data_IF_480835438698
#
_entry.id   IF_480835438698
#
_cell.length_a   1.000
_cell.length_b   1.000
_cell.length_c   1.000
_cell.angle_alpha   90.00
_cell.angle_beta   90.00
_cell.angle_gamma   90.00
#
_symmetry.space_group_name_H-M   'P 1'
#
loop_
_entity.id
_entity.type
_entity.pdbx_description
1 polymer ?
#
# COMPACT_ATOMS: atom_id res chain seq x y z
N UNK A 1 1.79 -21.77 -11.58
CA UNK A 1 0.94 -21.96 -10.21
C UNK A 1 0.14 -23.60 -10.13
N UNK A 2 -0.44 -23.93 -11.78
CA UNK A 2 -0.97 -25.53 -11.36
C UNK A 2 0.17 -26.52 -11.20
N UNK A 3 1.01 -26.07 -12.07
CA UNK A 3 2.27 -27.30 -11.39
C UNK A 3 2.59 -27.15 -9.91
N UNK A 4 2.93 -26.62 -9.27
CA UNK A 4 3.00 -26.41 -7.80
C UNK A 4 1.96 -26.73 -7.14
N UNK A 5 0.51 -26.47 -7.38
CA UNK A 5 -0.31 -26.86 -6.80
C UNK A 5 -0.69 -28.13 -6.82
N UNK A 6 0.45 -28.92 -7.96
CA UNK A 6 -0.14 -30.99 -8.05
C UNK A 6 0.37 -31.21 -6.75
N UNK A 7 1.37 -30.81 -6.00
CA UNK A 7 2.08 -31.27 -4.76
C UNK A 7 2.04 -30.69 -3.85
N UNK A 8 0.88 -29.11 -3.36
CA UNK A 8 0.63 -28.95 -2.41
C UNK A 8 -0.28 -28.23 -2.49
N UNK A 9 -1.21 -27.74 -0.82
CA UNK A 9 -2.50 -27.19 -1.04
C UNK A 9 -2.14 -25.82 -1.13
N UNK A 10 -0.76 -24.81 -0.57
CA UNK A 10 -0.33 -23.59 -1.17
C UNK A 10 0.72 -23.33 -2.04
N UNK A 11 1.02 -22.46 -2.95
CA UNK A 11 2.12 -22.15 -3.60
C UNK A 11 3.74 -22.90 -3.07
N UNK A 12 4.18 -22.97 -1.80
CA UNK A 12 5.75 -22.85 -0.92
C UNK A 12 5.04 -23.95 -0.19
N UNK A 13 3.92 -24.97 -0.16
CA UNK A 13 3.87 -26.08 1.04
C UNK A 13 1.91 -26.19 1.38
N UNK A 14 2.24 -27.01 3.02
CA UNK A 14 1.03 -26.80 3.66
C UNK A 14 0.34 -25.92 3.92
N UNK A 15 1.00 -24.85 3.67
CA UNK A 15 0.47 -23.47 4.74
C UNK A 15 0.43 -22.33 3.95
N UNK A 16 -0.79 -21.57 4.37
CA UNK A 16 -0.50 -20.03 3.12
C UNK A 16 1.21 -19.21 3.52
N UNK A 17 1.28 -18.45 2.80
CA UNK A 17 2.64 -17.95 2.67
C UNK A 17 2.26 -16.47 1.61
N UNK A 18 3.54 -15.63 2.04
CA UNK A 18 3.56 -14.40 1.49
C UNK A 18 3.67 -14.59 0.05
N UNK A 19 4.03 -15.35 -0.88
CA UNK A 19 4.42 -16.18 -2.25
C UNK A 19 2.44 -16.10 -2.37
N UNK A 20 1.45 -16.49 -2.06
CA UNK A 20 0.16 -16.93 -2.19
C UNK A 20 -0.16 -15.66 -2.06
N UNK A 21 -0.17 -14.76 -1.36
CA UNK A 21 -0.88 -13.56 -1.46
C UNK A 21 -0.44 -12.67 -2.43
N UNK A 22 0.79 -12.87 -2.66
CA UNK A 22 1.27 -11.92 -4.16
C UNK A 22 0.57 -12.93 -5.20
N UNK A 23 0.27 -13.69 -5.46
CA UNK A 23 -0.01 -14.33 -6.41
C UNK A 23 -1.57 -14.29 -7.01
N UNK A 24 -2.41 -14.55 -5.78
CA UNK A 24 -3.63 -14.48 -5.32
C UNK A 24 -4.36 -13.11 -6.10
N UNK A 25 -3.90 -12.01 -5.31
CA UNK A 25 -3.91 -10.74 -5.56
C UNK A 25 -4.44 -10.42 -7.36
N UNK A 26 -3.53 -10.24 -8.14
CA UNK A 26 -3.41 -10.16 -9.44
C UNK A 26 -4.56 -10.97 -9.95
N UNK A 27 -4.83 -12.04 -9.57
CA UNK A 27 -5.89 -12.91 -10.15
C UNK A 27 -7.17 -12.50 -9.42
N UNK A 28 -7.56 -12.30 -8.25
CA UNK A 28 -8.46 -12.03 -7.33
C UNK A 28 -8.94 -10.85 -8.07
N UNK A 29 -8.14 -9.54 -8.64
CA UNK A 29 -8.75 -8.20 -9.18
C UNK A 29 -8.57 -8.61 -10.77
N UNK A 30 -8.29 -9.41 -12.03
CA UNK A 30 -9.00 -9.56 -13.26
C UNK A 30 -9.95 -10.81 -12.71
N UNK A 31 -10.71 -11.24 -11.54
CA UNK A 31 -11.74 -11.74 -11.37
C UNK A 31 -12.82 -11.09 -10.93
N UNK A 32 -12.49 -9.65 -10.71
CA UNK A 32 -13.24 -8.32 -10.46
C UNK A 32 -13.85 -7.94 -11.53
N UNK A 33 -12.67 -7.83 -12.13
CA UNK A 33 -12.72 -7.08 -13.48
C UNK A 33 -13.70 -7.95 -14.81
N UNK A 34 -13.60 -8.79 -15.07
CA UNK A 34 -14.11 -9.98 -15.60
C UNK A 34 -14.74 -11.44 -14.74
N UNK A 35 -15.49 -11.36 -14.23
CA UNK A 35 -16.05 -12.72 -13.50
C UNK A 35 -15.38 -14.05 -14.46
N UNK A 36 -15.27 -14.40 -15.59
CA UNK A 36 -15.14 -15.02 -16.81
C UNK A 36 -13.86 -15.39 -16.43
N UNK A 37 -12.98 -14.86 -16.16
CA UNK A 37 -11.58 -15.53 -15.58
C UNK A 37 -11.39 -16.02 -14.96
N UNK A 38 -11.92 -16.11 -13.26
CA UNK A 38 -12.28 -16.85 -12.76
C UNK A 38 -12.47 -18.47 -13.21
N UNK A 39 -13.18 -18.73 -14.18
CA UNK A 39 -13.75 -19.75 -14.50
C UNK A 39 -12.87 -20.31 -15.76
N UNK A 40 -12.06 -19.48 -16.95
CA UNK A 40 -11.44 -19.65 -17.28
C UNK A 40 -9.89 -20.50 -16.54
N UNK A 41 -9.52 -19.99 -15.36
CA UNK A 41 -8.90 -20.67 -14.57
C UNK A 41 -8.60 -22.26 -14.04
N UNK A 42 -7.39 -22.85 -14.44
CA UNK A 42 -7.43 -23.82 -14.41
C UNK A 42 -7.98 -24.73 -12.71
N UNK A 43 -8.68 -26.05 -12.73
CA UNK A 43 -9.45 -26.27 -11.24
C UNK A 43 -8.64 -26.34 -9.77
N UNK A 44 -7.88 -26.50 -10.34
CA UNK A 44 -6.40 -26.70 -8.85
C UNK A 44 -6.02 -24.96 -8.37
N UNK A 45 -6.15 -24.10 -9.56
CA UNK A 45 -5.98 -22.98 -8.99
C UNK A 45 -6.96 -22.10 -8.64
N UNK A 46 -8.77 -22.60 -9.05
CA UNK A 46 -9.74 -22.18 -8.37
C UNK A 46 -9.98 -22.80 -7.20
N UNK A 47 -9.53 -23.53 -6.99
CA UNK A 47 -9.50 -24.59 -5.40
C UNK A 47 -8.77 -23.72 -4.76
N UNK A 48 -7.34 -23.45 -4.89
CA UNK A 48 -6.31 -22.42 -4.15
C UNK A 48 -7.14 -21.06 -4.04
N UNK A 49 -7.14 -20.37 -5.33
CA UNK A 49 -7.72 -19.23 -4.50
C UNK A 49 -9.18 -19.00 -3.55
N UNK A 50 -10.01 -20.46 -3.55
CA UNK A 50 -11.13 -20.33 -2.31
C UNK A 50 -10.59 -20.38 -1.34
N UNK A 51 -9.12 -21.68 -1.39
CA UNK A 51 -8.74 -21.51 -0.43
C UNK A 51 -7.78 -19.73 0.83
N UNK A 52 -7.22 -19.74 -0.51
CA UNK A 52 -6.54 -17.75 0.07
C UNK A 52 -7.68 -17.60 0.74
N UNK A 53 -8.72 -17.05 -0.13
CA UNK A 53 -9.97 -16.69 -0.11
C UNK A 53 -10.26 -16.89 1.68
N UNK A 54 -10.54 -18.03 1.79
CA UNK A 54 -11.07 -18.68 3.04
C UNK A 54 -10.24 -18.46 4.61
N UNK A 55 -9.25 -17.40 4.21
CA UNK A 55 -8.43 -17.11 5.14
C UNK A 55 -8.99 -15.63 5.77
N UNK A 56 -9.98 -15.29 5.15
CA UNK A 56 -10.69 -13.96 5.35
C UNK A 56 -10.36 -12.45 5.52
N UNK A 57 -10.14 -11.74 6.47
CA UNK A 57 -9.71 -10.56 6.61
C UNK A 57 -9.20 -10.11 8.05
N UNK A 58 -9.28 -11.24 9.52
CA UNK A 58 -9.23 -11.66 10.22
C UNK A 58 -10.39 -10.51 11.29
N UNK A 59 -10.51 -10.08 12.29
CA UNK A 59 -10.98 -9.71 13.00
C UNK A 59 -11.07 -7.58 12.87
N UNK A 60 -12.00 -7.09 11.67
CA UNK A 60 -11.34 -5.99 12.05
C UNK A 60 -12.36 -5.18 13.56
N UNK A 61 -11.76 -4.01 13.73
CA UNK A 61 -12.21 -2.95 14.95
C UNK A 61 -12.76 -2.16 14.67
N UNK A 62 -13.83 -1.65 14.22
CA UNK A 62 -14.16 -0.69 13.27
C UNK A 62 -13.85 0.95 14.24
N UNK A 63 -12.79 1.76 13.64
CA UNK A 63 -12.71 2.64 14.04
C UNK A 63 -13.04 3.97 12.99
N UNK A 64 -13.70 4.92 13.96
CA UNK A 64 -14.32 5.79 13.27
C UNK A 64 -13.16 7.50 12.64
N UNK A 65 -13.20 8.34 11.82
CA UNK A 65 -12.20 9.05 11.36
C UNK A 65 -11.73 9.74 12.37
N UNK A 66 -12.76 10.65 13.13
CA UNK A 66 -12.13 11.86 14.39
C UNK A 66 -10.87 10.96 15.01
N UNK A 67 -11.05 9.82 15.90
CA UNK A 67 -10.58 8.59 16.45
C UNK A 67 -9.28 8.48 15.93
N UNK A 68 -8.89 8.36 14.28
CA UNK A 68 -8.29 7.76 13.92
C UNK A 68 -7.24 9.33 14.12
N UNK A 69 -7.94 10.67 13.57
CA UNK A 69 -7.04 11.90 13.80
C UNK A 69 -6.34 11.76 15.09
N UNK A 70 -7.44 11.54 16.42
CA UNK A 70 -6.57 12.06 17.35
C UNK A 70 -5.46 11.15 17.27
N UNK A 71 -5.83 9.84 17.27
CA UNK A 71 -4.40 8.86 17.26
C UNK A 71 -3.44 9.42 16.60
N UNK A 72 -3.60 10.10 15.55
CA UNK A 72 -2.29 10.40 14.46
C UNK A 72 -1.48 11.51 15.22
N UNK A 73 -2.13 12.36 16.36
CA UNK A 73 -1.91 13.97 16.40
C UNK A 73 -1.40 13.44 17.82
N UNK A 74 -1.90 12.74 18.58
CA UNK A 74 -1.42 12.46 19.62
C UNK A 74 -0.05 11.77 19.84
N UNK A 75 0.21 11.12 18.62
CA UNK A 75 1.40 10.25 18.46
C UNK A 75 2.69 10.81 18.16
N UNK A 76 3.38 10.64 19.45
CA UNK A 76 4.64 11.74 19.06
C UNK A 76 5.56 12.20 18.25
N UNK A 77 5.38 11.70 16.63
CA UNK A 77 6.12 12.03 16.00
C UNK A 77 5.68 13.41 15.12
N UNK A 78 5.36 14.38 16.30
CA UNK A 78 4.81 15.80 15.67
C UNK A 78 6.24 16.87 15.59
N UNK A 79 6.97 16.08 15.43
CA UNK A 79 8.41 16.99 15.07
C UNK A 79 9.18 15.74 14.66
N UNK A 80 8.60 15.04 13.12
CA UNK A 80 10.36 14.43 12.60
C UNK A 80 10.55 15.16 11.28
N UNK A 81 11.79 15.31 11.69
CA UNK A 81 13.04 15.67 11.02
C UNK A 81 14.20 14.77 10.17
N UNK A 82 14.26 14.67 8.96
CA UNK A 82 14.74 14.12 8.08
C UNK A 82 15.71 14.79 7.23
N UNK A 83 16.50 14.29 6.28
CA UNK A 83 17.30 14.97 5.43
C UNK A 83 16.61 14.63 4.15
N UNK A 84 17.11 15.57 3.60
CA UNK A 84 16.38 15.32 2.24
C UNK A 84 17.92 16.00 1.04
N UNK A 85 17.72 14.63 0.06
CA UNK A 85 18.84 13.88 -0.88
C UNK A 85 18.51 14.44 -2.01
N UNK A 86 19.24 14.82 -3.10
CA UNK A 86 18.90 15.33 -4.65
C UNK A 86 18.60 16.71 -5.00
N UNK A 87 18.14 17.14 -5.50
CA UNK A 87 17.63 18.23 -6.02
C UNK A 87 16.67 19.55 -5.60
N UNK A 88 15.96 18.58 -4.69
CA UNK A 88 15.15 19.52 -3.67
C UNK A 88 16.05 20.25 -2.44
N UNK A 89 14.96 21.14 -1.92
CA UNK A 89 15.48 21.71 -0.90
C UNK A 89 14.55 20.95 0.50
N UNK A 90 15.03 20.87 1.31
CA UNK A 90 14.26 21.01 3.16
C UNK A 90 12.64 22.41 3.22
N UNK A 91 11.96 21.35 3.29
CA UNK A 91 10.24 22.78 3.25
C UNK A 91 9.89 22.99 2.07
N UNK A 92 10.65 22.56 0.76
CA UNK A 92 9.86 22.90 -0.80
C UNK A 92 8.42 22.19 -0.32
N UNK A 93 7.83 23.06 -0.93
CA UNK A 93 6.24 22.55 -1.68
C UNK A 93 6.39 21.83 -2.66
N UNK A 94 6.22 20.81 -2.62
CA UNK A 94 5.92 19.32 -3.42
C UNK A 94 4.80 18.66 -3.33
N UNK A 95 4.87 18.14 -5.20
CA UNK A 95 3.66 17.35 -5.13
C UNK A 95 4.16 15.73 -5.15
N UNK A 96 3.86 14.78 -4.40
CA UNK A 96 4.14 13.01 -4.14
C UNK A 96 2.65 12.43 -5.36
N UNK A 97 3.28 11.80 -6.30
CA UNK A 97 2.04 10.84 -6.92
C UNK A 97 2.63 9.61 -6.98
N UNK A 98 1.93 8.40 -7.17
CA UNK A 98 2.17 7.28 -7.95
C UNK A 98 2.56 7.35 -9.44
N UNK A 99 3.66 6.71 -10.20
CA UNK A 99 3.92 6.10 -10.84
C UNK A 99 3.46 6.03 -12.40
N UNK A 100 2.49 4.41 -11.69
CA UNK A 100 1.43 4.31 -12.43
C UNK A 100 0.26 4.52 -13.08
N UNK A 101 -0.65 3.66 -12.29
CA UNK A 101 -2.32 4.46 -12.45
C UNK A 101 -2.52 4.98 -11.14
N UNK A 102 -3.55 5.67 -11.34
CA UNK A 102 -4.75 6.64 -10.44
C UNK A 102 -3.40 7.63 -9.73
N UNK A 103 -2.85 8.09 -10.78
CA UNK A 103 -1.97 9.16 -10.61
C UNK A 103 -2.66 11.07 -9.83
N UNK A 104 -3.29 10.51 -8.53
CA UNK A 104 -3.67 11.19 -7.25
C UNK A 104 -2.59 12.10 -6.92
N UNK A 105 -2.35 13.43 -7.26
CA UNK A 105 -1.36 14.35 -6.49
C UNK A 105 -1.71 14.09 -4.75
N UNK A 106 -0.74 14.25 -4.31
CA UNK A 106 -0.61 14.65 -2.66
C UNK A 106 0.58 15.93 -2.14
N UNK A 107 -0.14 16.83 -2.24
CA UNK A 107 0.99 17.99 -2.05
C UNK A 107 1.73 18.42 -0.48
N UNK A 108 2.66 18.87 -0.44
CA UNK A 108 3.21 19.09 1.46
C UNK A 108 4.50 19.60 1.20
N UNK A 109 5.15 20.37 2.60
CA UNK A 109 6.20 20.46 2.61
C UNK A 109 7.46 19.32 3.16
N UNK A 110 8.21 19.36 2.14
CA UNK A 110 9.66 18.28 2.04
C UNK A 110 9.89 18.06 3.37
N UNK A 111 9.77 17.27 3.68
CA UNK A 111 10.77 17.18 5.29
C UNK A 111 11.72 16.15 4.81
N UNK A 112 11.70 14.77 4.39
CA UNK A 112 12.56 13.61 4.12
C UNK A 112 12.29 13.32 2.54
N UNK A 113 13.62 13.33 1.38
CA UNK A 113 13.99 12.38 0.94
C UNK A 113 15.22 11.87 1.07
N UNK A 114 14.88 10.30 0.75
CA UNK A 114 16.13 9.45 0.73
C UNK A 114 15.84 8.18 -0.30
N UNK A 115 16.45 7.27 -0.71
CA UNK A 115 16.63 6.42 -1.52
C UNK A 115 15.37 4.83 -0.99
N UNK A 116 14.74 5.43 0.23
CA UNK A 116 13.60 4.41 0.60
C UNK A 116 12.59 5.20 0.36
N UNK A 117 12.42 6.27 0.76
CA UNK A 117 11.03 7.24 1.24
C UNK A 117 11.22 8.48 0.88
N UNK A 118 9.83 9.32 0.66
CA UNK A 118 9.69 10.65 1.16
C UNK A 118 8.62 10.62 1.99
N UNK A 119 8.72 11.67 2.61
CA UNK A 119 8.35 12.30 3.49
C UNK A 119 7.65 13.75 3.48
N UNK A 120 6.31 14.04 3.42
CA UNK A 120 5.94 15.56 3.24
C UNK A 120 5.10 15.95 4.63
N UNK A 121 5.27 16.85 4.63
CA UNK A 121 4.49 17.95 6.12
C UNK A 121 3.53 18.78 5.47
N UNK A 122 2.19 18.21 6.24
CA UNK A 122 0.59 18.40 5.52
C UNK A 122 -0.06 19.45 6.71
N UNK A 123 -0.89 20.36 7.21
CA UNK A 123 -1.71 20.75 7.96
C UNK A 123 -2.71 20.41 7.62
N UNK A 124 -2.96 19.51 8.70
CA UNK A 124 -4.88 18.66 9.16
C UNK A 124 -5.75 20.19 9.27
N UNK A 125 -7.19 19.94 8.89
CA UNK A 125 -8.49 20.91 8.94
C UNK A 125 -8.33 21.84 10.29
N UNK A 126 -7.88 20.39 11.44
CA UNK A 126 -7.40 21.57 13.10
C UNK A 126 -5.99 21.87 12.96
N UNK A 127 -5.64 22.27 11.84
CA UNK A 127 -4.11 23.29 11.93
C UNK A 127 -3.14 22.63 12.83
N UNK A 128 -3.09 21.03 13.41
CA UNK A 128 -2.35 20.12 13.43
C UNK A 128 -1.35 19.54 12.09
N UNK A 129 -0.23 19.34 12.41
CA UNK A 129 0.80 19.07 11.48
C UNK A 129 0.87 17.50 11.38
N UNK A 130 0.31 16.68 10.27
CA UNK A 130 0.57 15.65 9.67
C UNK A 130 1.49 15.39 8.47
N UNK A 131 2.70 14.25 9.01
CA UNK A 131 3.44 13.93 8.14
C UNK A 131 3.18 12.26 7.48
N UNK A 132 3.12 12.55 6.05
CA UNK A 132 2.93 11.34 4.90
C UNK A 132 3.88 11.02 4.67
N UNK A 133 4.32 9.51 4.65
CA UNK A 133 5.55 8.81 4.17
C UNK A 133 4.73 7.87 2.88
N UNK A 134 5.66 8.45 2.05
CA UNK A 134 5.66 7.46 0.81
C UNK A 134 6.93 6.70 0.51
N UNK A 135 6.81 5.51 0.15
CA UNK A 135 7.94 4.81 -0.37
C UNK A 135 8.93 5.22 -1.74
N UNK A 136 9.78 5.34 -1.96
CA UNK A 136 10.63 6.06 -3.40
C UNK A 136 10.12 5.14 -4.29
N UNK A 137 10.03 3.78 -4.23
CA UNK A 137 9.89 2.99 -4.86
C UNK A 137 8.25 3.30 -5.93
N UNK A 138 8.07 3.61 -6.74
CA UNK A 138 6.56 3.66 -7.40
C UNK A 138 5.87 4.82 -7.23
N UNK A 139 6.76 5.90 -6.89
CA UNK A 139 6.29 7.25 -6.37
C UNK A 139 7.11 8.27 -7.41
N UNK A 140 6.80 9.66 -7.74
CA UNK A 140 7.93 10.53 -8.32
C UNK A 140 7.48 11.85 -6.91
N UNK A 141 8.50 12.66 -7.11
CA UNK A 141 8.34 13.81 -6.30
C UNK A 141 8.29 15.00 -7.46
N UNK A 142 7.62 15.76 -7.13
CA UNK A 142 7.77 16.96 -8.53
C UNK A 142 7.44 18.43 -7.90
N UNK A 143 8.38 19.03 -8.06
CA UNK A 143 8.34 20.70 -7.48
C UNK A 143 7.07 21.77 -8.22
N UNK A 144 6.86 22.31 -7.04
CA UNK A 144 5.17 22.84 -7.47
C UNK A 144 5.84 24.50 -7.31
#
# INVERSE_FOLDING_TARGET
LNSLLKLDQFLAGAHAGYLDLCCYHPLWMASVINRETLSALPPLVQAWMQRVAALGHGSPMPICQNEIHDKVIADRFQNFVGEVSGPFEQGSLVSVRPTDYARDSTEGYLVLLDEYQCVIKRNAPSGDAVFLHFPTIGFEVLPL
#
